data_IF_554265850504
#
_entry.id   IF_554265850504
#
_cell.length_a   1.000
_cell.length_b   1.000
_cell.length_c   1.000
_cell.angle_alpha   90.00
_cell.angle_beta   90.00
_cell.angle_gamma   90.00
#
_symmetry.space_group_name_H-M   'P 1'
#
loop_
_entity.id
_entity.type
_entity.pdbx_description
1 polymer ?
#
# COMPACT_ATOMS: atom_id res chain seq x y z
N UNK A 1 13.24 10.20 -5.22
CA UNK A 1 13.59 9.27 -6.22
C UNK A 1 12.64 7.61 -5.30
N UNK A 2 13.29 7.03 -4.35
CA UNK A 2 12.60 5.93 -3.11
C UNK A 2 10.90 5.60 -3.56
N UNK A 3 10.57 6.68 -4.32
CA UNK A 3 8.57 6.99 -3.89
C UNK A 3 7.94 5.79 -4.91
N UNK A 4 8.59 5.16 -6.28
CA UNK A 4 7.92 5.01 -7.52
C UNK A 4 8.71 3.72 -8.08
N UNK A 5 9.86 3.23 -7.87
CA UNK A 5 10.42 1.83 -8.38
C UNK A 5 9.65 0.42 -8.00
N UNK A 6 9.93 0.55 -6.74
CA UNK A 6 9.12 -0.72 -5.53
C UNK A 6 7.80 -0.66 -6.00
N UNK A 7 6.47 0.11 -6.43
CA UNK A 7 5.41 0.17 -6.70
C UNK A 7 5.18 -0.54 -8.43
N UNK A 8 5.84 0.13 -9.48
CA UNK A 8 5.79 -0.20 -10.83
C UNK A 8 6.46 -1.97 -11.04
N UNK A 9 7.58 -2.17 -9.84
CA UNK A 9 8.05 -3.81 -10.36
C UNK A 9 7.19 -4.62 -9.40
N UNK A 10 6.54 -4.62 -8.76
CA UNK A 10 5.11 -5.54 -8.34
C UNK A 10 3.72 -5.46 -9.40
N UNK A 11 3.80 -4.04 -9.62
CA UNK A 11 2.38 -3.79 -10.61
C UNK A 11 2.73 -4.92 -11.91
N UNK A 12 4.46 -4.76 -11.89
CA UNK A 12 4.63 -5.52 -13.58
C UNK A 12 4.68 -7.08 -13.24
N UNK A 13 5.15 -7.41 -12.30
CA UNK A 13 5.19 -9.10 -12.03
C UNK A 13 4.14 -9.30 -12.10
N UNK A 14 2.69 -8.88 -11.11
CA UNK A 14 1.79 -9.14 -11.09
C UNK A 14 0.96 -9.18 -12.39
N UNK A 15 1.05 -7.93 -13.60
CA UNK A 15 0.37 -7.86 -14.33
C UNK A 15 1.11 -8.93 -15.27
N UNK A 16 2.43 -9.34 -15.26
CA UNK A 16 2.76 -10.65 -16.16
C UNK A 16 2.03 -11.96 -15.84
N UNK A 17 2.10 -12.28 -14.46
CA UNK A 17 1.05 -13.34 -13.65
C UNK A 17 0.05 -13.52 -14.52
N UNK A 18 -0.83 -12.52 -14.16
CA UNK A 18 -2.81 -12.62 -14.89
C UNK A 18 -2.94 -12.29 -16.28
N UNK A 19 -1.47 -12.07 -16.95
CA UNK A 19 -1.40 -12.06 -18.76
C UNK A 19 -1.04 -13.28 -19.05
N UNK A 20 -0.54 -13.92 -18.18
CA UNK A 20 -0.06 -15.60 -18.42
C UNK A 20 -1.03 -16.39 -18.07
N UNK A 21 -2.12 -16.10 -17.26
CA UNK A 21 -3.41 -16.75 -17.08
C UNK A 21 -4.36 -16.74 -17.65
N UNK A 22 -4.09 -15.30 -18.78
CA UNK A 22 -5.26 -15.01 -19.73
C UNK A 22 -6.76 -14.14 -18.62
N UNK A 23 -6.42 -13.72 -17.61
CA UNK A 23 -7.48 -13.05 -16.41
C UNK A 23 -6.90 -11.33 -16.39
N UNK A 24 -6.88 -10.78 -17.45
CA UNK A 24 -6.11 -9.60 -17.67
C UNK A 24 -7.24 -8.33 -17.23
N UNK A 25 -9.00 -9.22 -17.18
CA UNK A 25 -9.81 -8.10 -16.62
C UNK A 25 -9.23 -7.72 -14.93
N UNK A 26 -8.88 -8.97 -14.29
CA UNK A 26 -8.36 -9.07 -12.85
C UNK A 26 -7.62 -8.07 -12.39
N UNK A 27 -6.28 -8.04 -13.44
CA UNK A 27 -5.16 -7.36 -13.03
C UNK A 27 -5.50 -5.48 -13.15
N UNK A 28 -6.38 -5.31 -14.09
CA UNK A 28 -7.16 -4.12 -14.34
C UNK A 28 -8.10 -3.63 -13.08
N UNK A 29 -8.89 -4.61 -12.81
CA UNK A 29 -9.55 -4.34 -11.50
C UNK A 29 -8.40 -4.20 -9.87
N UNK A 30 -7.48 -4.86 -10.33
CA UNK A 30 -6.57 -4.33 -8.84
C UNK A 30 -5.72 -3.23 -9.27
N UNK A 31 -5.43 -2.74 -10.64
CA UNK A 31 -4.87 -1.50 -10.56
C UNK A 31 -6.26 -0.36 -10.03
N UNK A 32 -7.34 -0.94 -10.37
CA UNK A 32 -8.52 0.21 -10.33
C UNK A 32 -8.28 0.50 -8.85
N UNK A 33 -8.36 -0.74 -8.04
CA UNK A 33 -8.90 -0.93 -6.64
C UNK A 33 -7.40 -0.15 -5.85
N UNK A 34 -6.26 -0.18 -6.56
CA UNK A 34 -5.24 0.67 -6.04
C UNK A 34 -5.10 1.80 -5.86
N UNK A 35 -5.80 2.45 -7.20
CA UNK A 35 -6.14 3.78 -7.31
C UNK A 35 -6.82 4.45 -6.64
N UNK A 36 -7.98 3.67 -6.13
CA UNK A 36 -9.14 4.11 -5.81
C UNK A 36 -8.41 4.01 -3.75
N UNK A 37 -7.81 3.13 -3.64
CA UNK A 37 -7.13 3.59 -2.25
C UNK A 37 -5.87 4.30 -1.78
N UNK A 38 -5.87 5.19 -2.52
CA UNK A 38 -4.75 6.07 -3.14
C UNK A 38 -4.91 7.16 -3.05
N UNK A 39 -6.53 7.55 -3.13
CA UNK A 39 -7.68 8.33 -3.35
C UNK A 39 -8.57 8.61 -2.20
N UNK A 40 -8.81 7.26 -1.60
CA UNK A 40 -9.05 7.17 0.09
C UNK A 40 -7.61 7.94 1.02
N UNK A 41 -6.57 7.26 0.89
CA UNK A 41 -5.34 7.53 1.56
C UNK A 41 -4.97 8.72 1.71
N UNK A 42 -5.11 9.60 0.55
CA UNK A 42 -5.15 11.26 0.08
C UNK A 42 -6.45 11.74 0.83
N UNK A 43 -7.66 11.20 0.92
CA UNK A 43 -8.53 12.44 1.72
C UNK A 43 -8.25 12.24 3.10
N UNK A 44 -8.32 11.06 3.34
CA UNK A 44 -7.62 10.88 5.05
C UNK A 44 -6.81 11.34 5.68
N UNK A 45 -5.73 11.52 4.59
CA UNK A 45 -4.85 12.71 4.84
C UNK A 45 -4.94 14.05 5.39
N UNK A 46 -5.64 14.62 4.16
CA UNK A 46 -6.17 15.95 4.78
C UNK A 46 -7.50 15.81 6.06
N UNK A 47 -8.13 14.79 6.43
CA UNK A 47 -9.17 14.52 7.21
C UNK A 47 -8.55 14.90 8.79
N UNK A 48 -7.23 13.57 9.07
CA UNK A 48 -6.62 13.36 10.34
C UNK A 48 -5.29 15.06 10.17
N UNK A 49 -4.89 15.23 9.13
CA UNK A 49 -3.75 16.26 9.14
C UNK A 49 -2.93 15.88 10.51
N UNK A 50 -2.30 14.76 10.56
CA UNK A 50 -1.22 14.13 11.54
C UNK A 50 0.06 14.56 10.89
N UNK A 51 1.02 15.26 11.70
CA UNK A 51 2.20 15.26 11.43
C UNK A 51 3.31 14.51 11.15
N UNK A 52 3.86 14.20 10.10
CA UNK A 52 5.15 12.93 10.16
C UNK A 52 6.64 13.47 10.93
N UNK A 53 6.77 12.20 11.54
CA UNK A 53 8.09 12.17 12.28
C UNK A 53 9.20 13.07 12.03
N UNK A 54 9.38 13.47 10.54
CA UNK A 54 10.74 13.69 9.98
C UNK A 54 10.27 15.36 9.77
N UNK A 55 9.48 15.97 9.85
CA UNK A 55 9.25 17.58 10.29
C UNK A 55 9.32 17.67 11.41
N UNK A 56 8.85 16.84 12.02
CA UNK A 56 8.68 16.98 14.28
C UNK A 56 10.15 17.28 14.98
N UNK A 57 10.72 16.55 13.90
CA UNK A 57 12.42 15.88 14.61
C UNK A 57 12.92 16.08 13.35
N UNK A 58 13.29 16.95 12.39
CA UNK A 58 13.85 17.03 11.13
C UNK A 58 15.30 17.67 11.27
N UNK A 59 15.87 18.19 12.47
CA UNK A 59 17.16 19.02 13.03
C UNK A 59 17.47 17.56 13.49
N UNK A 60 17.01 17.05 14.73
CA UNK A 60 18.12 15.56 15.13
C UNK A 60 17.99 14.36 14.12
N UNK A 61 17.07 14.60 13.33
CA UNK A 61 16.99 13.04 12.38
C UNK A 61 18.15 13.78 11.38
N UNK A 62 18.29 14.85 10.56
CA UNK A 62 19.02 15.63 9.99
C UNK A 62 20.77 15.11 10.68
N UNK A 63 20.99 15.98 11.99
CA UNK A 63 21.88 15.45 13.09
C UNK A 63 23.08 14.11 12.88
N UNK A 64 21.34 12.97 13.20
CA UNK A 64 21.85 12.18 13.05
C UNK A 64 22.35 11.11 11.58
N UNK A 65 22.31 11.76 10.94
CA UNK A 65 22.35 10.91 9.37
C UNK A 65 21.45 10.33 8.55
N UNK A 66 20.24 10.37 9.56
CA UNK A 66 19.05 9.47 8.92
C UNK A 66 17.88 9.77 7.86
N UNK A 67 18.31 11.57 7.51
CA UNK A 67 17.34 12.11 6.18
C UNK A 67 19.08 13.09 5.83
N UNK A 68 19.35 12.72 4.43
CA UNK A 68 19.73 14.20 4.10
C UNK A 68 19.58 15.12 3.69
N UNK A 69 17.75 15.44 3.58
CA UNK A 69 16.98 16.38 3.58
C UNK A 69 15.81 16.36 4.09
N UNK A 70 15.13 17.84 3.83
CA UNK A 70 13.57 18.28 4.79
C UNK A 70 13.32 17.26 3.97
N UNK A 71 12.25 16.46 4.81
CA UNK A 71 11.07 15.40 4.41
C UNK A 71 10.26 15.69 3.39
N UNK A 72 9.84 15.58 2.23
CA UNK A 72 9.46 15.58 1.03
C UNK A 72 7.71 16.26 1.16
N UNK A 73 8.11 17.63 0.78
CA UNK A 73 6.66 18.21 0.60
C UNK A 73 5.48 17.90 1.04
N UNK A 74 4.62 17.18 1.96
CA UNK A 74 3.86 17.10 2.12
C UNK A 74 4.02 16.71 3.77
N UNK A 75 3.27 17.85 4.41
CA UNK A 75 3.06 17.35 6.32
C UNK A 75 2.50 16.52 7.14
N UNK A 76 1.39 15.22 6.19
CA UNK A 76 0.91 14.82 6.84
C UNK A 76 0.82 13.22 6.25
N UNK A 77 0.98 13.10 7.53
CA UNK A 77 1.36 11.13 7.61
C UNK A 77 0.46 10.06 7.53
N UNK A 78 -0.77 10.16 7.89
CA UNK A 78 -1.58 9.11 8.36
C UNK A 78 -2.84 9.45 7.57
N UNK A 79 -2.92 8.12 6.82
CA UNK A 79 -2.30 6.86 7.06
C UNK A 79 -1.48 6.92 6.21
N UNK A 80 -0.27 5.59 6.32
CA UNK A 80 0.42 5.26 5.07
C UNK A 80 -0.20 4.70 4.22
N UNK A 81 -0.29 5.96 2.78
CA UNK A 81 -0.74 5.11 1.56
C UNK A 81 0.11 3.98 1.10
N UNK A 82 1.64 3.61 1.82
CA UNK A 82 2.86 2.62 0.94
C UNK A 82 1.99 1.17 1.51
N UNK A 83 1.62 1.75 2.76
CA UNK A 83 1.10 0.33 3.61
C UNK A 83 -0.23 -0.17 3.17
N UNK A 84 -0.77 0.74 2.95
CA UNK A 84 -2.54 0.79 2.52
C UNK A 84 -2.59 -0.14 1.10
N UNK A 85 -1.96 0.54 0.33
CA UNK A 85 -1.81 -0.04 -1.01
C UNK A 85 -1.14 -1.49 -1.50
N UNK A 86 0.02 -1.74 -0.19
CA UNK A 86 0.54 -3.35 -0.38
C UNK A 86 -0.47 -4.76 0.46
N UNK A 87 -0.62 -3.55 1.30
CA UNK A 87 -1.81 -4.80 2.59
C UNK A 87 -3.32 -5.19 1.51
N UNK A 88 -3.57 -3.88 0.79
CA UNK A 88 -4.94 -4.22 -0.18
C UNK A 88 -4.39 -5.21 -1.17
N UNK A 89 -3.64 -4.88 -1.87
CA UNK A 89 -3.02 -5.71 -3.11
C UNK A 89 -2.91 -7.37 -2.65
N UNK A 90 -2.08 -7.61 -1.50
CA UNK A 90 -2.08 -8.76 -0.48
C UNK A 90 -2.96 -9.32 -0.53
N UNK A 91 -4.39 -8.99 -0.11
CA UNK A 91 -5.49 -9.40 0.50
C UNK A 91 -6.35 -9.40 -0.57
N UNK A 92 -6.72 -8.68 -1.74
CA UNK A 92 -7.47 -8.91 -3.36
C UNK A 92 -6.16 -10.18 -4.03
N UNK A 93 -4.98 -10.16 -3.77
CA UNK A 93 -4.50 -11.64 -4.45
C UNK A 93 -5.03 -12.65 -3.48
N UNK A 94 -4.80 -12.58 -2.00
CA UNK A 94 -4.92 -13.96 -1.44
C UNK A 94 -6.50 -14.33 -1.46
N UNK A 95 -7.65 -13.11 -1.76
CA UNK A 95 -8.71 -14.04 -1.55
C UNK A 95 -9.49 -14.09 -3.17
N UNK A 96 -8.39 -13.79 -4.24
CA UNK A 96 -8.52 -14.01 -5.42
C UNK A 96 -8.37 -15.11 -5.75
N UNK A 97 -7.31 -15.57 -5.95
CA UNK A 97 -6.16 -16.31 -6.34
C UNK A 97 -6.45 -17.93 -5.26
N UNK A 98 -6.86 -17.92 -3.94
CA UNK A 98 -6.90 -18.78 -2.57
C UNK A 98 -6.04 -19.09 -2.42
N UNK A 99 -4.98 -18.71 -2.59
CA UNK A 99 -3.36 -19.16 -2.80
C UNK A 99 -2.49 -18.82 -1.75
N UNK A 100 -2.58 -19.89 -0.47
CA UNK A 100 -2.05 -19.40 1.13
C UNK A 100 -0.96 -18.73 0.98
N UNK A 101 0.03 -19.86 0.48
CA UNK A 101 1.55 -19.58 0.44
C UNK A 101 1.49 -18.52 -0.25
N UNK A 102 0.94 -18.09 -1.62
CA UNK A 102 1.34 -16.62 -2.01
C UNK A 102 1.12 -15.49 -1.45
N UNK A 103 -0.52 -15.55 -0.78
CA UNK A 103 -0.79 -14.62 0.15
C UNK A 103 -0.16 -14.52 1.16
N UNK A 104 0.67 -15.17 1.69
CA UNK A 104 1.33 -15.25 3.23
C UNK A 104 2.81 -14.65 2.66
N UNK A 105 3.51 -14.98 1.26
CA UNK A 105 4.79 -14.06 1.44
C UNK A 105 4.48 -12.68 1.01
N UNK A 106 3.33 -12.57 0.40
CA UNK A 106 2.75 -10.77 -0.12
C UNK A 106 2.85 -10.28 1.53
N UNK A 107 2.03 -10.58 2.33
CA UNK A 107 1.89 -10.05 3.94
C UNK A 107 3.25 -9.82 4.51
N UNK A 108 3.85 -11.21 4.12
CA UNK A 108 5.32 -10.82 4.30
C UNK A 108 6.42 -9.57 3.83
N UNK A 109 6.28 -9.38 2.56
CA UNK A 109 6.74 -8.24 1.35
C UNK A 109 6.15 -6.97 1.92
N UNK A 110 4.35 -6.77 2.68
CA UNK A 110 4.05 -5.80 2.80
C UNK A 110 4.46 -5.36 4.31
N UNK A 111 4.72 -6.24 4.91
CA UNK A 111 5.01 -5.49 6.48
C UNK A 111 6.65 -5.00 6.18
N UNK A 112 7.71 -6.03 5.26
CA UNK A 112 8.65 -5.34 5.54
C UNK A 112 8.80 -3.43 5.11
N UNK A 113 7.76 -3.79 4.06
CA UNK A 113 7.75 -2.14 3.33
C UNK A 113 6.92 -1.12 4.09
N UNK A 114 6.01 -1.95 4.35
CA UNK A 114 5.63 -1.02 6.28
C UNK A 114 6.92 -0.32 6.92
N UNK A 115 7.66 -1.28 7.18
CA UNK A 115 8.31 -0.97 8.54
C UNK A 115 9.82 -0.38 7.52
N UNK A 116 9.98 -0.49 6.21
CA UNK A 116 10.88 0.54 6.21
C UNK A 116 10.54 1.78 6.23
N UNK A 117 9.10 2.47 5.91
CA UNK A 117 8.95 3.80 6.19
C UNK A 117 9.33 4.18 7.42
N UNK A 118 9.11 3.15 8.14
CA UNK A 118 9.50 3.69 10.12
C UNK A 118 11.17 3.85 9.79
N UNK A 119 11.70 3.02 9.41
CA UNK A 119 13.19 3.19 9.87
C UNK A 119 13.62 4.41 8.69
N UNK A 120 13.13 4.87 7.67
CA UNK A 120 13.07 6.03 7.13
C UNK A 120 12.44 7.02 7.58
N UNK A 121 12.28 7.02 8.59
CA UNK A 121 11.36 8.18 9.70
C UNK A 121 10.28 8.75 8.71
N UNK A 122 9.94 8.26 8.21
CA UNK A 122 8.38 8.97 6.98
C UNK A 122 7.37 8.57 7.48
N UNK A 123 7.04 7.64 8.36
CA UNK A 123 5.58 7.68 9.28
C UNK A 123 6.04 6.61 10.48
N UNK A 124 5.27 7.15 11.81
CA UNK A 124 5.34 6.47 12.79
C UNK A 124 4.77 5.47 12.11
N UNK A 125 5.18 3.98 13.55
CA UNK A 125 4.52 2.71 13.64
C UNK A 125 3.12 2.56 13.32
N UNK A 126 2.20 3.56 14.38
CA UNK A 126 0.84 3.73 14.05
C UNK A 126 0.40 4.06 12.73
N UNK A 127 0.50 4.81 12.39
CA UNK A 127 0.83 5.27 10.58
C UNK A 127 0.42 3.99 9.52
N UNK A 128 1.75 3.12 9.78
CA UNK A 128 2.01 1.90 9.04
C UNK A 128 0.81 0.76 9.41
N UNK A 129 0.36 0.61 10.81
CA UNK A 129 -0.75 -0.27 11.23
C UNK A 129 -2.01 0.53 10.82
N UNK A 130 -2.08 1.93 11.02
CA UNK A 130 -3.35 2.11 10.77
C UNK A 130 -4.25 1.97 8.87
N UNK A 131 -2.33 2.71 8.36
CA UNK A 131 -2.52 1.80 6.72
C UNK A 131 -2.96 0.48 6.72
N UNK A 132 -2.29 -0.56 7.33
CA UNK A 132 -2.42 -1.86 7.44
C UNK A 132 -3.74 -2.74 6.95
N UNK A 133 -4.38 -1.77 8.19
CA UNK A 133 -5.47 -2.04 8.50
C UNK A 133 -6.80 -1.91 7.70
N UNK A 134 -6.68 -0.57 7.16
CA UNK A 134 -7.75 -0.01 6.21
C UNK A 134 -7.03 -0.94 4.84
N UNK A 135 -5.94 -0.93 4.29
CA UNK A 135 -5.65 -1.82 3.15
C UNK A 135 -6.50 -3.27 3.25
N UNK A 136 -6.25 -3.79 4.22
CA UNK A 136 -7.29 -5.26 4.56
C UNK A 136 -8.73 -4.85 4.24
N UNK A 137 -9.30 -3.79 5.50
CA UNK A 137 -10.30 -3.68 5.39
C UNK A 137 -10.54 -3.23 3.67
N UNK A 138 -10.34 -2.54 2.88
CA UNK A 138 -10.87 -2.41 1.90
C UNK A 138 -10.60 -3.26 0.90
N UNK A 139 -9.54 -4.29 0.98
CA UNK A 139 -9.32 -5.41 -0.11
C UNK A 139 -10.15 -6.87 0.27
N UNK A 140 -10.89 -6.13 1.26
CA UNK A 140 -11.77 -7.23 1.87
C UNK A 140 -13.29 -7.00 0.95
N UNK A 141 -13.48 -5.80 1.31
CA UNK A 141 -14.88 -4.79 0.61
C UNK A 141 -14.67 -5.05 -0.76
N UNK A 142 -13.88 -4.76 -1.90
CA UNK A 142 -13.39 -4.91 -3.01
C UNK A 142 -13.59 -6.07 -3.39
N UNK A 143 -13.18 -7.24 -2.59
CA UNK A 143 -13.31 -8.61 -3.21
C UNK A 143 -14.55 -8.85 -2.63
N UNK A 144 -15.32 -8.09 -2.42
CA UNK A 144 -17.40 -8.77 -1.75
C UNK A 144 -17.89 -7.86 -3.20
N UNK A 145 -17.64 -6.78 -3.60
CA UNK A 145 -17.72 -6.41 -4.68
C UNK A 145 -17.63 -7.15 -6.10
N UNK A 146 -16.52 -7.41 -6.02
CA UNK A 146 -15.93 -8.28 -7.34
C UNK A 146 -16.62 -9.88 -7.41
N UNK A 147 -17.21 -10.19 -5.93
CA UNK A 147 -18.01 -11.30 -6.30
C UNK A 147 -19.54 -10.96 -6.66
N UNK A 148 -20.10 -10.00 -6.46
CA UNK A 148 -21.72 -9.54 -6.93
C UNK A 148 -21.42 -9.58 -8.52
N UNK A 149 -20.44 -9.08 -8.64
CA UNK A 149 -20.12 -8.97 -10.40
C UNK A 149 -20.24 -10.81 -10.90
N UNK A 150 -20.99 -11.57 -11.30
CA UNK A 150 -21.30 -13.14 -11.43
C UNK A 150 -20.63 -13.39 -13.11
N UNK A 151 -20.55 -11.97 -13.68
CA UNK A 151 -20.03 -12.22 -15.05
C UNK A 151 -17.80 -12.41 -15.09
N UNK A 152 -17.45 -12.13 -13.33
CA UNK A 152 -15.88 -12.77 -13.39
C UNK A 152 -15.54 -13.59 -13.06
N UNK A 153 -16.68 -14.91 -12.45
CA UNK A 153 -16.59 -16.11 -12.03
C UNK A 153 -16.33 -17.30 -12.91
N UNK A 154 -16.42 -16.90 -13.98
CA UNK A 154 -16.06 -18.01 -15.38
C UNK A 154 -14.56 -17.92 -15.73
#
# INVERSE_FOLDING_TARGET
MCRLEFSFSLLFISGLFFIYYRKTYLFLYIVLCIILGDQIGAFLKDFFQEPRPCFQYSVQLIDLGIIKNQCGERLTGMPSNHALNFFLFSTLIYLITKRKILGFCLFIISSAVGLSRVFLAKHLLSQVIIGASLGILLGIVFYNILKKFKWIQK
#
